data_IF_514177005827
#
_entry.id   IF_514177005827
#
_cell.length_a   1.000
_cell.length_b   1.000
_cell.length_c   1.000
_cell.angle_alpha   90.00
_cell.angle_beta   90.00
_cell.angle_gamma   90.00
#
_symmetry.space_group_name_H-M   'P 1'
#
loop_
_entity.id
_entity.type
_entity.pdbx_description
1 polymer ?
#
# COMPACT_ATOMS: atom_id res chain seq x y z
N UNK A 1 -13.12 7.86 -23.14
CA UNK A 1 -11.53 8.03 -22.55
C UNK A 1 -11.73 8.42 -20.92
N UNK A 2 -11.33 7.11 -20.32
CA UNK A 2 -11.62 7.69 -18.68
C UNK A 2 -9.99 8.09 -17.97
N UNK A 3 -10.02 9.01 -17.80
CA UNK A 3 -8.43 9.84 -17.47
C UNK A 3 -8.78 9.97 -15.83
N UNK A 4 -7.60 10.03 -15.53
CA UNK A 4 -7.13 10.41 -14.20
C UNK A 4 -5.95 9.72 -13.90
N UNK A 5 -5.96 10.21 -11.80
CA UNK A 5 -4.88 10.20 -11.62
C UNK A 5 -4.32 8.77 -11.47
N UNK A 6 -3.37 7.99 -11.48
CA UNK A 6 -3.17 6.61 -11.31
C UNK A 6 -3.71 5.69 -10.22
N UNK A 7 -3.36 6.70 -8.99
CA UNK A 7 -3.53 5.90 -7.90
C UNK A 7 -4.91 5.52 -7.71
N UNK A 8 -5.52 6.85 -8.23
CA UNK A 8 -7.48 6.26 -8.22
C UNK A 8 -7.75 5.46 -9.08
N UNK A 9 -7.36 5.34 -10.70
CA UNK A 9 -7.83 5.38 -11.70
C UNK A 9 -7.18 3.28 -11.70
N UNK A 10 -6.33 3.52 -11.04
CA UNK A 10 -5.78 1.44 -10.62
C UNK A 10 -6.53 0.79 -10.35
N UNK A 11 -6.67 1.47 -9.44
CA UNK A 11 -7.81 0.49 -7.95
C UNK A 11 -9.06 0.44 -8.46
N UNK A 12 -9.80 1.65 -9.11
CA UNK A 12 -11.18 1.64 -9.68
C UNK A 12 -11.45 0.92 -10.28
N UNK A 13 -10.54 0.74 -11.44
CA UNK A 13 -10.53 -0.20 -12.82
C UNK A 13 -10.27 -1.65 -12.72
N UNK A 14 -9.46 -1.60 -11.12
CA UNK A 14 -9.41 -2.96 -10.83
C UNK A 14 -7.42 -3.95 -11.43
N UNK A 15 -6.85 -2.38 -11.69
CA UNK A 15 -5.58 -2.78 -12.45
C UNK A 15 -4.48 -3.01 -10.97
N UNK A 16 -5.28 -2.21 -9.62
CA UNK A 16 -4.26 -2.61 -8.73
C UNK A 16 -4.55 -4.12 -8.27
N UNK A 17 -4.09 -4.66 -7.59
CA UNK A 17 -4.49 -5.65 -6.71
C UNK A 17 -3.30 -6.55 -6.08
N UNK A 18 -4.08 -7.22 -5.01
CA UNK A 18 -3.16 -7.68 -3.94
C UNK A 18 -2.16 -8.63 -4.52
N UNK A 19 -0.77 -8.26 -3.96
CA UNK A 19 0.57 -8.71 -4.60
C UNK A 19 1.35 -8.65 -5.29
N UNK A 20 0.74 -7.43 -6.02
CA UNK A 20 1.35 -6.81 -7.51
C UNK A 20 2.53 -5.87 -7.30
N UNK A 21 3.43 -5.44 -8.41
CA UNK A 21 4.13 -4.49 -7.44
C UNK A 21 3.82 -3.30 -8.74
N UNK A 22 3.97 -2.25 -8.11
CA UNK A 22 3.30 -0.99 -9.31
C UNK A 22 4.83 0.15 -8.60
N UNK A 23 5.15 0.36 -10.42
CA UNK A 23 5.58 1.29 -10.28
C UNK A 23 5.37 3.07 -11.07
N UNK A 24 5.80 4.03 -10.47
CA UNK A 24 5.14 5.37 -10.87
C UNK A 24 5.73 6.32 -11.13
N UNK A 25 6.25 7.16 -12.34
CA UNK A 25 7.00 8.48 -11.60
C UNK A 25 6.40 9.75 -11.09
N UNK A 26 5.22 9.07 -10.21
CA UNK A 26 4.85 9.76 -9.33
C UNK A 26 5.14 9.23 -7.49
N UNK A 27 5.45 10.19 -6.59
CA UNK A 27 5.97 10.06 -5.91
C UNK A 27 5.00 9.56 -4.59
N UNK A 28 3.93 9.31 -4.96
CA UNK A 28 2.50 9.14 -4.12
C UNK A 28 2.01 7.58 -4.45
N UNK A 29 2.46 7.21 -5.38
CA UNK A 29 2.44 5.82 -5.96
C UNK A 29 2.16 4.34 -4.33
N UNK A 30 3.30 4.79 -3.37
CA UNK A 30 2.98 3.94 -2.26
C UNK A 30 1.21 3.69 -2.05
N UNK A 31 -0.02 5.07 -2.30
CA UNK A 31 -0.85 4.33 -2.22
C UNK A 31 -1.59 3.14 -2.53
N UNK A 32 -0.95 2.52 -3.45
CA UNK A 32 -1.48 1.24 -3.81
C UNK A 32 -1.36 0.49 -2.74
N UNK A 33 0.26 0.89 -1.92
CA UNK A 33 0.02 -0.35 -0.69
C UNK A 33 -0.85 -0.68 -0.10
N UNK A 34 -2.18 0.12 -0.20
CA UNK A 34 -3.47 0.24 0.71
C UNK A 34 -4.29 -1.34 0.21
N UNK A 35 -3.75 -1.96 -0.85
CA UNK A 35 -4.27 -3.24 -1.27
C UNK A 35 -3.27 -4.21 -1.48
N UNK A 36 -2.08 -4.09 -0.66
CA UNK A 36 -1.17 -5.18 -0.67
C UNK A 36 -0.23 -5.33 -1.62
N UNK A 37 -0.24 -4.08 -2.41
CA UNK A 37 0.90 -4.43 -3.40
C UNK A 37 1.85 -3.51 -2.87
N UNK A 38 3.21 -4.19 -3.45
CA UNK A 38 4.40 -3.34 -3.34
C UNK A 38 4.25 -2.48 -4.42
N UNK A 39 4.25 -1.00 -3.97
CA UNK A 39 4.06 0.14 -5.17
C UNK A 39 4.71 1.20 -4.21
N UNK A 40 6.21 2.05 -5.13
CA UNK A 40 6.80 2.96 -4.86
C UNK A 40 6.92 3.98 -6.14
N UNK A 41 7.31 5.46 -5.68
CA UNK A 41 7.49 6.09 -6.98
C UNK A 41 9.21 5.48 -7.10
N UNK A 42 9.19 6.08 -8.88
CA UNK A 42 10.21 6.12 -9.32
C UNK A 42 10.89 7.31 -10.27
N UNK A 43 12.45 7.26 -10.46
CA UNK A 43 12.48 8.68 -10.99
C UNK A 43 12.39 8.68 -12.99
N UNK A 44 12.40 9.16 -13.36
CA UNK A 44 11.96 9.43 -15.01
C UNK A 44 12.93 8.48 -15.81
N UNK A 45 14.65 8.37 -15.74
CA UNK A 45 15.17 7.73 -15.88
C UNK A 45 14.68 6.19 -16.11
N UNK A 46 14.09 5.48 -14.58
CA UNK A 46 13.41 3.98 -14.62
C UNK A 46 12.27 4.07 -14.83
N UNK A 47 11.82 5.54 -15.01
CA UNK A 47 10.25 4.67 -15.74
C UNK A 47 10.93 4.73 -17.05
N UNK A 48 11.94 5.26 -18.17
CA UNK A 48 12.35 5.04 -19.29
C UNK A 48 12.70 3.02 -19.23
N UNK A 49 13.17 3.15 -18.30
CA UNK A 49 14.25 1.77 -18.22
C UNK A 49 13.02 0.81 -18.00
N UNK A 50 11.84 0.63 -17.22
CA UNK A 50 10.83 -0.20 -17.23
C UNK A 50 10.23 -0.46 -17.99
N UNK A 51 10.11 0.97 -18.86
CA UNK A 51 8.74 1.01 -20.23
C UNK A 51 9.45 0.18 -21.04
N UNK A 52 11.11 -0.10 -21.18
CA UNK A 52 11.85 -0.30 -22.25
C UNK A 52 12.22 -2.31 -21.85
N UNK A 53 12.36 -2.22 -20.43
CA UNK A 53 12.72 -3.41 -20.27
C UNK A 53 11.91 -4.50 -19.42
N UNK A 54 10.84 -3.82 -18.55
CA UNK A 54 9.89 -4.43 -17.74
C UNK A 54 10.58 -4.80 -16.62
N UNK A 55 11.71 -4.24 -16.23
CA UNK A 55 12.88 -4.22 -14.97
C UNK A 55 12.97 -3.42 -14.57
N UNK A 56 13.50 -3.82 -13.12
CA UNK A 56 13.51 -2.32 -12.17
C UNK A 56 14.72 -2.63 -11.29
N UNK A 57 16.10 -2.21 -10.91
CA UNK A 57 17.51 -3.04 -10.53
C UNK A 57 16.88 -1.69 -8.74
N UNK A 58 16.49 -2.16 -7.76
CA UNK A 58 16.10 -1.74 -6.18
C UNK A 58 17.25 -2.47 -5.39
N UNK A 59 17.77 -1.93 -4.50
CA UNK A 59 17.74 -2.45 -3.02
C UNK A 59 16.66 -3.09 -2.21
N UNK A 60 16.76 -3.51 -1.83
CA UNK A 60 15.81 -4.19 -0.70
C UNK A 60 15.65 -3.76 -0.08
N UNK A 61 14.25 -3.06 0.25
CA UNK A 61 14.40 -2.45 1.47
C UNK A 61 13.83 -2.65 2.88
N UNK A 62 14.06 -2.35 3.95
CA UNK A 62 13.85 -3.14 6.10
C UNK A 62 12.39 -3.19 5.88
N UNK A 63 11.84 -3.79 6.65
CA UNK A 63 10.57 -3.94 7.25
C UNK A 63 10.54 -3.56 7.80
N UNK A 64 9.32 -2.21 8.45
CA UNK A 64 9.19 -1.69 9.52
C UNK A 64 7.82 -2.19 9.77
N UNK A 65 7.08 -2.30 11.52
CA UNK A 65 6.07 -2.42 11.37
C UNK A 65 5.55 -1.60 12.29
N UNK A 66 4.33 -1.01 11.81
CA UNK A 66 3.65 0.28 12.75
C UNK A 66 2.30 -0.28 13.01
N UNK A 67 2.13 -0.70 14.37
CA UNK A 67 0.69 -1.07 14.74
C UNK A 67 -0.25 -0.02 15.59
N UNK A 68 -1.20 0.22 14.79
CA UNK A 68 -2.34 1.22 15.71
C UNK A 68 -3.54 0.60 16.50
N UNK A 69 -3.28 0.14 17.57
CA UNK A 69 -3.92 -0.16 18.62
C UNK A 69 -5.21 0.60 19.19
N UNK A 70 -6.41 -0.08 19.56
CA UNK A 70 -7.84 0.63 19.67
C UNK A 70 -8.49 1.22 18.55
N UNK A 71 -9.44 1.83 18.88
CA UNK A 71 -9.94 2.46 18.20
C UNK A 71 -9.84 3.95 17.90
N UNK A 72 -10.60 4.70 17.05
CA UNK A 72 -10.37 6.28 16.64
C UNK A 72 -11.41 6.87 17.43
N UNK A 73 -11.10 7.94 17.95
CA UNK A 73 -12.25 8.72 18.36
C UNK A 73 -12.82 9.20 17.38
N UNK A 74 -14.19 9.89 17.70
CA UNK A 74 -14.85 10.77 16.89
C UNK A 74 -13.68 11.84 16.32
N UNK A 75 -14.03 12.16 15.18
CA UNK A 75 -13.20 13.00 14.44
C UNK A 75 -11.89 13.03 13.95
N UNK A 76 -11.46 12.00 14.66
CA UNK A 76 -10.12 11.53 14.54
C UNK A 76 -10.03 10.88 12.59
N UNK A 77 -9.24 11.02 11.39
CA UNK A 77 -9.12 10.89 10.60
C UNK A 77 -7.88 10.00 10.26
N UNK A 78 -7.90 9.16 9.10
CA UNK A 78 -6.67 8.13 8.59
C UNK A 78 -5.18 9.09 8.66
N UNK A 79 -5.78 10.40 8.30
CA UNK A 79 -4.48 11.88 7.96
C UNK A 79 -4.35 11.93 9.36
N UNK A 80 -4.40 12.21 10.38
CA UNK A 80 -4.01 12.10 11.82
C UNK A 80 -3.57 10.90 12.54
N UNK A 81 -3.39 9.67 11.68
CA UNK A 81 -3.09 8.73 12.38
C UNK A 81 -1.43 8.74 11.44
N UNK A 82 -1.13 8.84 10.53
CA UNK A 82 -0.07 9.20 9.64
C UNK A 82 0.45 9.94 10.32
N UNK A 83 0.03 11.52 10.73
CA UNK A 83 0.71 12.51 10.92
C UNK A 83 0.81 12.63 12.02
N UNK A 84 0.76 11.43 13.36
CA UNK A 84 0.80 11.00 14.21
C UNK A 84 1.96 10.03 14.96
N UNK A 85 2.13 9.36 13.78
CA UNK A 85 3.20 8.27 13.36
C UNK A 85 4.27 9.55 12.90
N UNK A 86 4.58 10.06 12.07
CA UNK A 86 5.55 10.64 11.69
C UNK A 86 5.98 11.78 12.64
N UNK A 87 4.62 12.30 13.60
CA UNK A 87 5.57 13.10 14.91
C UNK A 87 6.25 11.71 15.75
N UNK A 88 6.02 11.25 16.10
CA UNK A 88 7.03 10.28 16.57
C UNK A 88 8.00 9.57 16.30
N UNK A 89 8.14 9.31 15.02
CA UNK A 89 9.03 8.54 14.20
C UNK A 89 9.90 9.81 13.42
N UNK A 90 9.67 10.85 13.31
CA UNK A 90 10.29 11.82 12.88
C UNK A 90 10.10 12.02 11.19
N UNK A 91 10.43 12.91 10.54
CA UNK A 91 9.98 12.98 8.85
C UNK A 91 11.22 11.92 8.09
N UNK A 92 12.39 11.67 8.73
CA UNK A 92 13.26 10.73 7.81
C UNK A 92 12.90 9.40 8.80
N UNK A 93 12.07 8.66 9.89
CA UNK A 93 12.17 7.79 10.53
C UNK A 93 12.17 6.96 9.90
N UNK A 94 11.20 6.35 8.54
CA UNK A 94 11.17 5.99 7.70
C UNK A 94 11.90 5.39 6.76
N UNK A 95 13.20 6.19 6.29
CA UNK A 95 14.04 5.78 5.34
C UNK A 95 14.93 4.94 5.40
N UNK A 96 14.78 4.50 3.72
CA UNK A 96 14.86 3.01 3.78
C UNK A 96 13.68 1.70 4.39
N UNK A 97 12.77 2.41 4.60
CA UNK A 97 11.82 0.88 5.03
C UNK A 97 10.56 1.16 4.28
N UNK A 98 10.56 -0.01 3.91
CA UNK A 98 9.17 -0.10 3.83
C UNK A 98 8.24 -0.87 4.94
N UNK A 99 7.17 0.33 5.25
CA UNK A 99 6.16 0.68 6.23
C UNK A 99 4.92 -0.18 6.11
N UNK A 100 4.71 -1.58 7.00
CA UNK A 100 3.63 -2.44 7.17
C UNK A 100 2.79 -1.91 8.44
N UNK A 101 1.47 -1.46 8.02
CA UNK A 101 0.68 -0.83 8.91
C UNK A 101 -0.70 -1.82 9.53
N UNK A 102 -0.82 -2.01 10.43
CA UNK A 102 -1.24 -2.64 10.98
C UNK A 102 -2.26 -2.57 12.63
N UNK A 103 -2.82 -3.11 13.09
CA UNK A 103 -3.61 -3.13 14.22
C UNK A 103 -5.09 -2.67 14.10
N UNK A 104 -6.10 -2.76 15.20
CA UNK A 104 -7.46 -2.48 14.94
C UNK A 104 -7.53 -1.21 14.20
N UNK A 105 -7.20 0.23 14.52
CA UNK A 105 -7.60 0.90 14.00
C UNK A 105 -7.25 1.00 12.65
N UNK A 106 -6.30 -0.29 11.83
CA UNK A 106 -6.21 0.51 10.49
C UNK A 106 -7.41 -0.91 9.91
N UNK A 107 -7.25 -1.51 10.72
CA UNK A 107 -8.72 -3.03 9.88
C UNK A 107 -10.11 -1.91 9.90
N UNK A 108 -10.66 -0.90 10.70
CA UNK A 108 -11.42 -0.43 10.89
C UNK A 108 -11.66 0.65 9.77
N UNK A 109 -10.77 1.51 9.26
CA UNK A 109 -10.61 2.03 8.13
C UNK A 109 -11.08 1.53 6.85
N UNK A 110 -11.36 2.66 6.74
CA UNK A 110 -12.26 2.36 4.68
C UNK A 110 -10.79 1.99 3.61
N UNK A 111 -11.09 1.46 2.58
CA UNK A 111 -10.48 1.54 1.78
C UNK A 111 -9.69 3.12 1.15
N UNK A 112 -10.50 3.82 1.21
CA UNK A 112 -10.16 5.26 1.44
C UNK A 112 -9.03 6.30 2.58
N UNK A 113 -9.39 5.66 4.06
CA UNK A 113 -8.30 5.72 4.18
C UNK A 113 -7.16 4.78 4.53
N UNK A 114 -7.24 3.80 4.06
CA UNK A 114 -6.08 3.01 3.68
C UNK A 114 -5.03 3.60 3.17
N UNK A 115 -6.16 4.08 1.69
CA UNK A 115 -4.97 4.67 0.95
C UNK A 115 -4.11 5.81 1.33
N UNK A 116 -5.05 6.74 1.96
CA UNK A 116 -4.58 7.82 2.90
C UNK A 116 -3.31 7.27 3.70
N UNK A 117 -3.51 6.30 4.13
CA UNK A 117 -2.32 5.84 5.62
C UNK A 117 -0.91 5.68 4.49
N UNK A 118 -1.24 4.53 3.29
CA UNK A 118 0.06 4.34 2.95
C UNK A 118 0.57 5.51 1.68
N UNK A 119 -0.41 6.53 0.91
CA UNK A 119 -0.50 7.88 0.84
C UNK A 119 0.89 8.60 1.07
N UNK A 120 0.45 8.90 2.25
CA UNK A 120 1.07 9.66 2.98
C UNK A 120 2.59 8.79 3.79
N UNK A 121 2.85 7.77 3.70
CA UNK A 121 4.09 6.65 4.19
C UNK A 121 5.22 7.84 3.74
N UNK A 122 5.56 8.20 2.64
CA UNK A 122 6.55 9.10 1.93
C UNK A 122 7.12 10.08 2.68
N UNK A 123 5.93 10.71 3.24
CA UNK A 123 6.23 11.99 4.13
C UNK A 123 6.74 11.92 5.61
N UNK A 124 7.09 10.50 5.84
CA UNK A 124 7.97 10.04 7.14
C UNK A 124 9.32 9.38 6.62
N UNK A 125 9.44 9.51 4.89
CA UNK A 125 10.80 9.14 4.35
C UNK A 125 11.09 8.00 4.10
N UNK A 126 9.67 7.16 4.60
CA UNK A 126 9.67 5.39 3.87
C UNK A 126 9.59 5.24 2.17
N UNK A 127 10.23 4.31 1.72
CA UNK A 127 9.76 4.08 0.20
C UNK A 127 8.88 3.08 -0.26
N UNK A 128 7.75 2.94 0.79
CA UNK A 128 6.50 2.42 0.11
C UNK A 128 6.00 2.36 1.90
N UNK A 129 4.36 2.11 1.89
CA UNK A 129 3.51 1.49 2.78
C UNK A 129 2.72 0.65 2.19
N UNK A 130 2.17 -0.47 3.34
CA UNK A 130 1.46 -1.57 2.78
C UNK A 130 0.89 -1.71 3.84
N UNK A 131 -0.67 -2.24 3.45
CA UNK A 131 -1.34 -3.15 4.17
C UNK A 131 -1.59 -4.27 3.91
N UNK A 132 -1.60 -5.24 4.75
CA UNK A 132 -1.73 -6.51 4.63
C UNK A 132 -3.37 -7.00 3.59
N UNK A 133 -3.40 -7.42 2.68
CA UNK A 133 -5.43 -7.80 2.28
C UNK A 133 -6.28 -8.41 2.92
N UNK A 134 -7.37 -7.53 3.15
CA UNK A 134 -8.30 -8.53 3.52
C UNK A 134 -9.70 -8.50 3.02
N UNK A 135 -10.39 -8.98 3.96
CA UNK A 135 -11.99 -8.75 3.51
C UNK A 135 -12.54 -7.90 2.74
N UNK A 136 -12.19 -6.27 3.59
CA UNK A 136 -12.58 -5.21 2.55
C UNK A 136 -11.57 -4.96 1.51
N UNK A 137 -10.52 -5.43 1.41
CA UNK A 137 -9.49 -5.12 0.20
C UNK A 137 -9.86 -6.02 -0.31
N UNK A 138 -10.53 -7.91 -0.81
CA UNK A 138 -11.37 -8.35 -1.34
C UNK A 138 -12.63 -8.20 -2.07
N UNK A 139 -13.35 -7.04 -1.50
CA UNK A 139 -14.74 -6.58 -1.26
C UNK A 139 -14.43 -5.62 -2.58
N UNK A 140 -13.73 -4.59 -2.12
CA UNK A 140 -13.31 -3.61 -3.09
C UNK A 140 -12.89 -3.50 -4.31
N UNK A 141 -11.77 -4.89 -4.93
CA UNK A 141 -11.66 -5.51 -5.81
C UNK A 141 -12.59 -5.98 -6.97
N UNK A 142 -13.70 -6.40 -5.96
CA UNK A 142 -14.72 -7.72 -6.80
C UNK A 142 -15.72 -6.73 -7.32
N UNK A 143 -15.51 -7.41 -8.59
CA UNK A 143 -16.16 -6.72 -9.63
C UNK A 143 -15.74 -5.69 -10.83
N UNK A 144 -14.52 -5.57 -10.56
CA UNK A 144 -13.88 -4.04 -10.71
C UNK A 144 -13.36 -4.81 -12.47
N UNK A 145 -13.38 -3.63 -13.37
CA UNK A 145 -13.29 -4.16 -14.81
C UNK A 145 -12.14 -5.04 -14.95
N UNK A 146 -10.99 -4.92 -14.53
CA UNK A 146 -10.05 -5.42 -14.94
C UNK A 146 -9.59 -6.35 -14.35
N UNK A 147 -10.33 -6.62 -12.49
CA UNK A 147 -9.97 -7.28 -11.87
C UNK A 147 -10.71 -8.99 -12.18
N UNK A 148 -10.07 -10.44 -11.57
CA UNK A 148 -10.58 -11.64 -11.83
C UNK A 148 -11.66 -12.45 -11.85
N UNK A 149 -12.17 -12.71 -12.40
CA UNK A 149 -13.96 -13.08 -12.28
C UNK A 149 -14.14 -14.67 -12.78
N UNK A 150 -14.98 -15.21 -11.66
CA UNK A 150 -15.34 -16.58 -11.47
C UNK A 150 -14.20 -17.20 -10.86
N UNK A 151 -13.70 -18.46 -11.63
CA UNK A 151 -12.83 -19.11 -11.14
C UNK A 151 -11.87 -18.39 -10.41
N UNK A 152 -10.99 -17.99 -11.99
CA UNK A 152 -9.90 -17.18 -11.61
C UNK A 152 -9.81 -16.02 -10.31
N UNK A 153 -10.86 -15.70 -9.63
CA UNK A 153 -11.06 -14.95 -8.82
C UNK A 153 -11.18 -15.52 -7.40
N UNK A 154 -11.19 -16.82 -7.52
CA UNK A 154 -11.52 -17.50 -6.41
C UNK A 154 -10.17 -17.94 -6.07
N UNK A 155 -9.00 -18.62 -7.29
CA UNK A 155 -7.49 -18.80 -7.17
C UNK A 155 -7.19 -17.13 -7.05
N UNK A 156 -7.28 -16.49 -6.91
CA UNK A 156 -6.33 -14.77 -6.74
C UNK A 156 -7.13 -14.73 -5.66
N UNK A 157 -8.24 -14.79 -4.59
CA UNK A 157 -8.48 -14.68 -3.41
C UNK A 157 -7.81 -15.63 -2.58
N UNK A 158 -7.64 -16.89 -2.87
CA UNK A 158 -6.86 -17.59 -2.17
C UNK A 158 -5.25 -17.91 -1.92
N UNK A 159 -4.43 -17.23 -3.38
CA UNK A 159 -3.80 -16.72 -3.34
C UNK A 159 -3.03 -15.38 -2.70
N UNK A 160 -4.53 -14.53 -2.61
CA UNK A 160 -3.96 -13.35 -1.25
C UNK A 160 -4.15 -13.54 -0.10
N UNK A 161 -4.72 -14.86 0.06
CA UNK A 161 -5.17 -14.77 1.84
C UNK A 161 -3.50 -15.20 2.47
N UNK A 162 -2.55 -16.10 1.24
CA UNK A 162 -1.17 -16.05 1.87
C UNK A 162 -0.16 -14.91 1.59
N UNK A 163 -0.48 -13.95 1.74
CA UNK A 163 0.09 -12.49 1.29
C UNK A 163 -0.06 -11.90 2.99
N UNK A 164 0.39 -12.63 3.83
CA UNK A 164 1.16 -12.11 5.31
C UNK A 164 2.30 -12.34 5.46
N UNK A 165 2.61 -10.72 6.72
CA UNK A 165 4.21 -11.16 7.02
C UNK A 165 4.52 -11.76 7.93
N UNK A 166 5.38 -12.97 8.10
CA UNK A 166 5.53 -13.68 9.01
C UNK A 166 5.79 -12.55 10.42
N UNK A 167 5.47 -13.60 11.43
CA UNK A 167 5.60 -12.93 12.81
C UNK A 167 7.53 -12.49 13.20
N UNK A 168 8.20 -13.46 12.71
CA UNK A 168 9.63 -12.87 12.59
C UNK A 168 10.22 -12.23 12.06
N UNK A 169 9.78 -11.56 10.76
CA UNK A 169 10.52 -11.58 9.45
C UNK A 169 10.09 -9.59 10.01
N UNK A 170 9.37 -9.40 11.35
CA UNK A 170 9.38 -7.62 11.48
C UNK A 170 10.31 -7.30 12.54
N UNK A 171 10.76 -6.43 11.85
CA UNK A 171 12.47 -5.62 12.53
C UNK A 171 11.22 -3.94 12.99
N UNK A 172 10.88 -4.18 14.41
CA UNK A 172 10.70 -3.21 15.28
C UNK A 172 9.18 -2.11 14.74
N UNK A 173 8.85 -1.40 15.30
CA UNK A 173 8.06 -1.00 16.24
C UNK A 173 8.06 0.46 16.21
N UNK A 174 6.79 0.83 16.25
CA UNK A 174 6.09 2.52 16.72
C UNK A 174 4.73 1.86 17.41
#
# INVERSE_FOLDING_TARGET
MRQGIVHIVGPEQGWTLPGMTVVCGDSHTATHGAFGALAHGIGTSEVEHVLATQTLIQRKGKNMKVEITGSLLPGVTAKDITLSVIGVTGTAGGTGYVIEYCGQAIRELSMEGRMTVCNMAIEGGARAGIIAPDAKTYAYCMGRPHAPKGAEWQAAVAYWKTLYTDDGDRKSVV
#
